data_IF_045788117145
#
_entry.id   IF_045788117145
#
_cell.length_a   1.000
_cell.length_b   1.000
_cell.length_c   1.000
_cell.angle_alpha   90.00
_cell.angle_beta   90.00
_cell.angle_gamma   90.00
#
_symmetry.space_group_name_H-M   'P 1'
#
loop_
_entity.id
_entity.type
_entity.pdbx_description
1 polymer ?
#
# COMPACT_ATOMS: atom_id res chain seq x y z
N UNK A 1 -6.27 -30.27 39.20
CA UNK A 1 -6.03 -28.67 38.62
C UNK A 1 -5.69 -27.98 37.50
N UNK A 2 -4.02 -28.56 37.37
CA UNK A 2 -3.44 -27.92 36.06
C UNK A 2 -4.21 -28.26 34.99
N UNK A 3 -4.62 -29.88 34.72
CA UNK A 3 -4.75 -30.17 33.49
C UNK A 3 -6.33 -29.84 33.27
N UNK A 4 -7.03 -29.43 34.30
CA UNK A 4 -8.14 -28.44 33.83
C UNK A 4 -8.11 -27.03 33.34
N UNK A 5 -7.37 -26.42 34.43
CA UNK A 5 -6.64 -25.11 33.57
C UNK A 5 -6.23 -24.68 32.14
N UNK A 6 -5.36 -26.13 31.64
CA UNK A 6 -5.23 -25.87 30.62
C UNK A 6 -6.15 -26.35 29.56
N UNK A 7 -6.69 -27.22 30.03
CA UNK A 7 -8.05 -27.60 29.00
C UNK A 7 -8.97 -26.58 28.78
N UNK A 8 -9.21 -25.67 30.05
CA UNK A 8 -10.13 -24.44 29.92
C UNK A 8 -9.43 -23.46 29.30
N UNK A 9 -8.52 -22.77 29.47
CA UNK A 9 -7.43 -22.00 28.59
C UNK A 9 -7.25 -22.34 26.99
N UNK A 10 -7.25 -23.58 26.91
CA UNK A 10 -6.71 -23.83 25.18
C UNK A 10 -7.95 -23.79 24.76
N UNK A 11 -8.91 -24.13 25.43
CA UNK A 11 -10.80 -23.94 25.19
C UNK A 11 -11.34 -22.43 24.97
N UNK A 12 -10.85 -21.86 26.29
CA UNK A 12 -10.64 -20.08 25.75
C UNK A 12 -9.77 -19.57 25.07
N UNK A 13 -8.59 -19.97 24.51
CA UNK A 13 -7.87 -19.17 23.29
C UNK A 13 -8.46 -19.93 21.94
N UNK A 14 -9.30 -20.95 21.94
CA UNK A 14 -9.62 -21.49 20.70
C UNK A 14 -10.80 -20.91 20.38
N UNK A 15 -11.82 -20.91 21.18
CA UNK A 15 -13.13 -19.84 21.31
C UNK A 15 -12.88 -18.44 21.06
N UNK A 16 -11.56 -17.77 21.34
CA UNK A 16 -11.28 -16.16 21.29
C UNK A 16 -10.64 -15.90 19.47
N UNK A 17 -9.86 -17.12 19.47
CA UNK A 17 -9.56 -17.74 17.85
C UNK A 17 -10.55 -17.66 17.29
N UNK A 18 -11.61 -18.48 17.51
CA UNK A 18 -13.26 -18.09 16.16
C UNK A 18 -13.10 -16.54 16.12
N UNK A 19 -12.52 -15.97 15.67
CA UNK A 19 -12.68 -14.80 14.07
C UNK A 19 -14.31 -15.43 14.26
N UNK A 20 -15.07 -14.36 13.70
CA UNK A 20 -16.36 -14.64 13.22
C UNK A 20 -15.90 -15.09 11.80
N UNK A 21 -16.06 -15.57 10.99
CA UNK A 21 -15.69 -15.65 9.34
C UNK A 21 -16.56 -13.86 9.27
N UNK A 22 -15.40 -13.30 8.09
CA UNK A 22 -15.81 -12.23 7.58
C UNK A 22 -17.13 -12.89 6.51
N UNK A 23 -17.25 -13.91 6.02
CA UNK A 23 -17.89 -14.46 5.41
C UNK A 23 -18.75 -15.23 5.77
N UNK A 24 -20.06 -15.64 6.56
CA UNK A 24 -20.75 -16.55 7.33
C UNK A 24 -21.10 -17.32 6.32
N UNK A 25 -21.39 -16.90 4.72
CA UNK A 25 -21.97 -18.43 4.02
C UNK A 25 -21.11 -17.85 2.99
N UNK A 26 -21.16 -19.11 1.98
CA UNK A 26 -20.73 -19.22 1.24
C UNK A 26 -21.04 -18.71 -0.27
N UNK A 27 -19.93 -17.98 -1.11
CA UNK A 27 -20.67 -17.35 -1.88
C UNK A 27 -21.34 -17.99 -3.08
N UNK A 28 -20.81 -18.63 -3.33
CA UNK A 28 -22.01 -19.54 -4.22
C UNK A 28 -23.65 -19.52 -4.08
N UNK A 29 -23.91 -18.98 -2.52
CA UNK A 29 -25.71 -18.85 -2.08
C UNK A 29 -25.66 -17.29 -1.76
N UNK A 30 -24.64 -16.68 -2.16
CA UNK A 30 -24.81 -14.93 -1.47
C UNK A 30 -25.74 -14.17 -3.05
N UNK A 31 -26.42 -13.53 -2.41
CA UNK A 31 -27.16 -12.80 -3.26
C UNK A 31 -26.52 -10.99 -3.56
N UNK A 32 -25.96 -10.83 -2.28
CA UNK A 32 -25.47 -9.70 -2.45
C UNK A 32 -23.71 -9.68 -2.21
N UNK A 33 -23.22 -9.36 -3.31
CA UNK A 33 -21.56 -9.96 -3.33
C UNK A 33 -20.55 -8.26 -3.71
N UNK A 34 -20.14 -8.10 -2.40
CA UNK A 34 -19.05 -6.66 -2.51
C UNK A 34 -17.59 -6.90 -2.77
N UNK A 35 -17.16 -6.32 -4.14
CA UNK A 35 -15.58 -6.66 -4.34
C UNK A 35 -15.12 -5.21 -4.04
N UNK A 36 -13.84 -5.44 -3.71
CA UNK A 36 -13.11 -4.32 -3.28
C UNK A 36 -10.93 -4.47 -4.29
N UNK A 37 -11.55 -3.34 -4.18
CA UNK A 37 -10.48 -3.00 -5.27
C UNK A 37 -9.71 -1.76 -4.23
N UNK A 38 -8.25 -1.94 -3.77
CA UNK A 38 -7.61 -1.14 -2.80
C UNK A 38 -6.48 -1.29 -2.88
N UNK A 39 -5.56 -0.46 -2.46
CA UNK A 39 -4.03 -0.36 -2.26
C UNK A 39 -3.80 -0.49 -0.76
N UNK A 40 -3.67 0.45 -0.20
CA UNK A 40 -3.95 0.14 1.83
C UNK A 40 -4.97 0.25 2.38
N UNK A 41 -5.74 -0.62 1.74
CA UNK A 41 -6.93 -1.33 2.03
C UNK A 41 -8.30 -0.31 3.25
N UNK A 42 -7.94 0.83 2.51
CA UNK A 42 -8.96 1.82 3.03
C UNK A 42 -10.18 2.10 2.60
N UNK A 43 -10.19 1.48 1.41
CA UNK A 43 -11.51 1.44 1.07
C UNK A 43 -12.23 -0.34 1.48
N UNK A 44 -11.84 -0.77 1.61
CA UNK A 44 -12.19 -2.05 2.45
C UNK A 44 -12.58 -1.97 4.04
N UNK A 45 -12.53 -1.17 4.90
CA UNK A 45 -13.32 -0.46 5.46
C UNK A 45 -14.75 0.30 5.38
N UNK A 46 -15.00 0.53 4.08
CA UNK A 46 -16.39 1.23 3.55
C UNK A 46 -17.38 0.11 3.30
N UNK A 47 -16.37 -0.78 2.34
CA UNK A 47 -16.77 -2.13 1.72
C UNK A 47 -18.10 -2.82 2.88
N UNK A 48 -16.52 -3.16 3.93
CA UNK A 48 -17.10 -4.26 4.81
C UNK A 48 -18.40 -3.36 5.99
N UNK A 49 -18.33 -2.12 6.12
CA UNK A 49 -19.40 -1.61 6.75
C UNK A 49 -21.13 -1.96 6.03
N UNK A 50 -21.06 -1.65 4.72
CA UNK A 50 -22.09 -2.34 3.73
C UNK A 50 -22.62 -3.76 4.11
N UNK A 51 -21.26 -4.46 3.99
CA UNK A 51 -21.34 -5.93 3.98
C UNK A 51 -21.89 -6.65 5.52
N UNK A 52 -21.42 -5.58 6.44
CA UNK A 52 -21.25 -6.42 7.68
C UNK A 52 -23.29 -5.85 8.08
N UNK A 53 -23.68 -4.67 7.70
CA UNK A 53 -25.13 -4.23 7.63
C UNK A 53 -26.01 -5.12 6.67
N UNK A 54 -25.73 -5.58 5.95
CA UNK A 54 -26.65 -6.08 4.16
C UNK A 54 -26.55 -7.61 5.71
N UNK A 55 -25.75 -8.55 6.18
CA UNK A 55 -25.75 -9.54 7.01
C UNK A 55 -27.01 -9.12 8.53
N UNK A 56 -26.76 -7.87 9.22
CA UNK A 56 -27.46 -7.43 10.00
C UNK A 56 -29.42 -7.61 9.33
N UNK A 57 -29.20 -7.11 8.23
CA UNK A 57 -30.44 -6.98 7.77
C UNK A 57 -31.06 -8.28 7.59
N UNK A 58 -30.28 -9.40 7.84
CA UNK A 58 -30.32 -10.88 7.07
C UNK A 58 -30.45 -11.14 5.58
N UNK A 59 -29.60 -10.67 5.08
CA UNK A 59 -29.52 -10.75 3.69
C UNK A 59 -28.12 -11.42 3.12
N UNK A 60 -28.02 -12.33 2.65
CA UNK A 60 -26.84 -13.16 2.42
C UNK A 60 -25.89 -12.59 1.44
N UNK A 61 -24.67 -11.78 2.05
CA UNK A 61 -23.73 -11.08 1.50
C UNK A 61 -22.48 -11.72 1.64
N UNK A 62 -21.42 -11.56 0.19
CA UNK A 62 -20.25 -12.07 0.88
C UNK A 62 -19.22 -10.95 -0.01
N UNK A 63 -18.19 -10.50 0.86
CA UNK A 63 -16.69 -9.65 0.40
C UNK A 63 -15.74 -10.36 -0.07
N UNK A 64 -15.39 -9.85 -1.04
CA UNK A 64 -14.13 -10.47 -1.89
C UNK A 64 -13.16 -9.11 -2.06
N UNK A 65 -11.81 -9.55 -2.53
CA UNK A 65 -11.11 -8.93 -3.04
C UNK A 65 -11.27 -8.70 -4.72
N UNK A 66 -11.51 -7.98 -5.82
CA UNK A 66 -12.00 -7.98 -7.07
C UNK A 66 -10.52 -8.67 -8.28
N UNK A 67 -9.79 -8.77 -7.39
CA UNK A 67 -8.95 -10.20 -7.79
C UNK A 67 -9.21 -11.36 -7.45
N UNK A 68 -10.54 -12.11 -6.62
CA UNK A 68 -10.92 -12.72 -6.83
C UNK A 68 -12.50 -12.92 -7.32
N UNK A 69 -12.60 -12.13 -8.23
CA UNK A 69 -13.77 -12.63 -8.81
C UNK A 69 -14.29 -13.57 -9.32
N UNK A 70 -15.40 -14.62 -9.30
CA UNK A 70 -15.69 -15.35 -9.65
C UNK A 70 -17.09 -16.00 -10.20
N UNK A 71 -17.19 -16.92 -9.73
CA UNK A 71 -18.70 -17.56 -10.16
C UNK A 71 -19.65 -17.14 -9.11
N UNK A 72 -20.90 -16.73 -9.06
CA UNK A 72 -21.79 -16.36 -8.35
C UNK A 72 -23.13 -16.70 -8.66
N UNK A 73 -23.89 -17.72 -8.74
CA UNK A 73 -25.30 -17.99 -9.46
C UNK A 73 -26.32 -17.47 -8.59
N UNK A 74 -26.17 -17.43 -7.80
CA UNK A 74 -27.30 -16.25 -7.07
C UNK A 74 -27.11 -15.01 -6.73
N UNK A 75 -26.20 -14.42 -7.69
CA UNK A 75 -25.90 -13.03 -7.80
C UNK A 75 -27.10 -12.57 -8.00
N UNK A 76 -27.82 -11.19 -7.03
CA UNK A 76 -29.06 -10.20 -7.40
C UNK A 76 -28.34 -8.97 -7.28
N UNK A 77 -27.25 -8.42 -6.94
CA UNK A 77 -26.72 -6.92 -6.33
C UNK A 77 -25.28 -7.49 -6.33
N UNK A 78 -24.42 -6.42 -7.35
CA UNK A 78 -22.69 -6.15 -7.11
C UNK A 78 -22.66 -4.96 -6.56
N UNK A 79 -21.61 -5.14 -5.31
CA UNK A 79 -21.46 -3.57 -5.51
C UNK A 79 -19.76 -3.74 -5.43
N UNK A 80 -19.43 -2.55 -6.17
CA UNK A 80 -17.79 -2.28 -6.20
C UNK A 80 -17.72 -1.07 -5.63
N UNK A 81 -16.47 -1.61 -4.64
CA UNK A 81 -16.09 -0.46 -4.19
C UNK A 81 -14.47 -0.01 -4.62
N UNK A 82 -14.19 0.64 -5.33
CA UNK A 82 -13.11 0.59 -6.37
C UNK A 82 -11.85 1.64 -5.88
N UNK A 83 -10.73 1.84 -5.39
CA UNK A 83 -10.00 3.09 -5.23
C UNK A 83 -9.06 2.82 -6.76
N UNK A 84 -8.69 4.30 -7.29
CA UNK A 84 -7.51 4.51 -7.75
C UNK A 84 -6.33 4.91 -7.08
N UNK A 85 -5.38 4.10 -7.80
CA UNK A 85 -4.14 4.39 -7.33
C UNK A 85 -3.06 5.28 -8.64
N UNK A 86 -2.09 5.87 -7.64
CA UNK A 86 -1.19 6.67 -8.62
C UNK A 86 -2.01 7.40 -9.85
N UNK A 87 -1.29 7.36 -11.22
CA UNK A 87 -1.57 7.99 -12.44
C UNK A 87 -3.04 7.49 -13.28
N UNK A 88 -3.65 6.73 -11.77
CA UNK A 88 -5.08 6.59 -12.77
C UNK A 88 -5.16 4.88 -13.02
N UNK A 89 -4.47 4.07 -12.50
CA UNK A 89 -3.69 2.90 -12.04
C UNK A 89 -5.35 2.25 -11.34
N UNK A 90 -5.40 0.65 -11.68
CA UNK A 90 -6.02 -0.45 -10.83
C UNK A 90 -4.74 -0.02 -9.27
N UNK A 91 -6.01 -0.62 -8.46
CA UNK A 91 -5.38 -1.01 -6.92
C UNK A 91 -5.14 -2.61 -7.56
N UNK A 92 -3.70 -2.86 -6.20
CA UNK A 92 -3.52 -3.99 -6.68
C UNK A 92 -4.74 -5.21 -6.35
N UNK A 93 -5.58 -5.10 -5.48
CA UNK A 93 -6.18 -6.06 -5.61
C UNK A 93 -7.64 -6.24 -6.92
N UNK A 94 -7.00 -5.30 -7.52
CA UNK A 94 -8.27 -4.90 -8.07
C UNK A 94 -7.55 -5.27 -10.01
N UNK A 95 -6.06 -5.44 -10.13
CA UNK A 95 -5.79 -5.39 -11.44
C UNK A 95 -5.75 -6.53 -12.71
N UNK A 96 -6.89 -7.48 -12.13
CA UNK A 96 -7.15 -9.00 -12.34
C UNK A 96 -8.57 -8.58 -12.92
N UNK A 97 -9.13 -7.84 -12.30
CA UNK A 97 -10.70 -7.71 -12.39
C UNK A 97 -11.05 -8.06 -13.94
N UNK A 98 -10.19 -7.37 -15.04
CA UNK A 98 -11.05 -7.61 -16.38
C UNK A 98 -10.94 -8.13 -17.06
N UNK A 99 -9.91 -9.55 -16.69
CA UNK A 99 -9.59 -10.49 -17.18
C UNK A 99 -10.43 -11.43 -16.26
N UNK A 100 -10.85 -11.64 -15.23
CA UNK A 100 -11.65 -12.47 -14.52
C UNK A 100 -13.02 -12.43 -14.79
N UNK A 101 -13.75 -11.33 -15.32
CA UNK A 101 -14.72 -10.76 -15.95
C UNK A 101 -15.33 -11.18 -16.97
N UNK A 102 -14.28 -11.19 -17.58
CA UNK A 102 -14.12 -11.94 -19.39
C UNK A 102 -14.12 -13.57 -19.39
N UNK A 103 -13.69 -14.60 -18.02
CA UNK A 103 -13.27 -15.43 -17.80
C UNK A 103 -14.70 -15.99 -17.06
N UNK A 104 -15.16 -15.25 -16.04
CA UNK A 104 -16.42 -15.60 -15.33
C UNK A 104 -17.67 -15.35 -16.04
N UNK A 105 -18.25 -15.21 -17.04
CA UNK A 105 -19.44 -14.50 -17.75
C UNK A 105 -20.89 -14.72 -16.74
N UNK A 106 -21.63 -13.56 -16.24
CA UNK A 106 -22.57 -14.08 -15.04
C UNK A 106 -23.71 -14.11 -16.51
N UNK A 107 -24.70 -15.00 -16.36
CA UNK A 107 -25.78 -14.77 -17.29
C UNK A 107 -27.04 -14.70 -16.62
N UNK A 108 -27.12 -14.98 -15.38
CA UNK A 108 -28.70 -13.93 -14.78
C UNK A 108 -28.28 -12.79 -15.14
N UNK A 109 -29.71 -12.05 -14.68
CA UNK A 109 -29.73 -10.60 -14.49
C UNK A 109 -29.58 -10.74 -13.12
N UNK A 110 -28.85 -9.01 -13.42
CA UNK A 110 -28.45 -8.37 -11.36
C UNK A 110 -28.05 -6.69 -11.56
N UNK A 111 -28.41 -6.19 -10.55
CA UNK A 111 -28.00 -4.80 -10.55
C UNK A 111 -26.68 -4.40 -9.96
N UNK A 112 -26.17 -3.90 -10.20
CA UNK A 112 -24.78 -2.94 -10.58
C UNK A 112 -24.95 -1.87 -9.74
N UNK A 113 -23.59 -1.35 -8.77
CA UNK A 113 -23.51 -0.16 -8.21
C UNK A 113 -21.73 0.12 -7.96
N UNK A 114 -21.14 1.09 -8.31
CA UNK A 114 -19.69 1.30 -8.42
C UNK A 114 -19.43 2.38 -8.06
N UNK A 115 -18.43 2.53 -6.38
CA UNK A 115 -18.35 3.54 -5.74
C UNK A 115 -16.98 3.82 -5.97
N UNK A 116 -16.91 4.74 -6.84
CA UNK A 116 -15.00 5.27 -6.70
C UNK A 116 -14.62 6.22 -5.60
N UNK A 117 -13.30 5.45 -4.98
CA UNK A 117 -12.38 6.36 -4.53
C UNK A 117 -11.40 7.08 -5.20
N UNK A 118 -11.26 8.59 -4.75
CA UNK A 118 -9.51 8.82 -5.74
C UNK A 118 -9.37 9.96 -4.61
N UNK A 119 -8.86 11.06 -5.34
CA UNK A 119 -8.15 12.68 -5.22
C UNK A 119 -8.58 13.18 -5.86
N UNK A 120 -9.18 14.19 -5.75
CA UNK A 120 -9.18 15.48 -7.04
C UNK A 120 -7.71 16.28 -6.51
N UNK A 121 -6.63 15.63 -5.56
CA UNK A 121 -5.37 16.20 -6.27
C UNK A 121 -4.59 15.76 -7.44
N UNK A 122 -5.39 14.64 -8.16
CA UNK A 122 -4.40 13.98 -9.28
C UNK A 122 -5.32 14.13 -10.34
N UNK A 123 -4.62 14.04 -11.32
CA UNK A 123 -5.61 14.66 -12.33
C UNK A 123 -6.52 13.39 -12.99
N UNK A 124 -6.24 11.77 -13.00
CA UNK A 124 -7.23 11.13 -13.00
C UNK A 124 -7.79 10.43 -11.99
N UNK A 125 -8.99 11.25 -11.26
CA UNK A 125 -9.83 10.91 -10.38
C UNK A 125 -10.78 10.13 -10.63
N UNK A 126 -10.51 8.84 -10.05
CA UNK A 126 -11.60 7.36 -9.44
C UNK A 126 -11.45 7.01 -11.30
N UNK A 127 -10.74 7.03 -12.19
CA UNK A 127 -10.46 6.70 -13.41
C UNK A 127 -10.93 4.95 -13.60
N UNK A 128 -10.18 4.35 -12.61
CA UNK A 128 -9.95 2.82 -12.15
C UNK A 128 -11.46 2.38 -12.34
N UNK A 129 -12.43 2.98 -11.56
CA UNK A 129 -13.68 2.96 -10.85
C UNK A 129 -14.74 3.17 -12.01
N UNK A 130 -14.15 4.28 -13.11
CA UNK A 130 -15.20 4.44 -14.43
C UNK A 130 -14.85 3.53 -15.29
N UNK A 131 -13.66 3.07 -15.45
CA UNK A 131 -13.10 1.96 -16.20
C UNK A 131 -13.80 0.26 -15.85
N UNK A 132 -14.15 0.07 -14.55
CA UNK A 132 -14.98 -0.34 -13.97
C UNK A 132 -16.43 -0.36 -14.82
N UNK A 133 -16.95 0.91 -14.59
CA UNK A 133 -18.33 1.04 -14.41
C UNK A 133 -18.73 1.31 -16.17
N UNK A 134 -17.58 1.67 -16.92
CA UNK A 134 -17.97 1.54 -18.74
C UNK A 134 -17.48 0.20 -18.75
N UNK A 135 -17.18 -1.21 -18.29
CA UNK A 135 -17.39 -1.98 -18.53
C UNK A 135 -18.54 -3.09 -17.87
N UNK A 136 -19.15 -2.96 -16.93
CA UNK A 136 -20.40 -3.30 -16.80
C UNK A 136 -21.45 -2.32 -17.12
N UNK A 137 -21.11 -1.78 -17.73
CA UNK A 137 -22.54 -1.06 -18.46
C UNK A 137 -22.59 -1.66 -19.99
N UNK A 138 -21.70 -2.55 -20.23
CA UNK A 138 -21.56 -2.98 -21.90
C UNK A 138 -22.28 -4.36 -21.57
N UNK A 139 -22.80 -4.87 -20.44
CA UNK A 139 -23.19 -6.49 -20.13
C UNK A 139 -25.05 -6.15 -19.96
N UNK A 140 -25.22 -7.14 -21.00
CA UNK A 140 -27.15 -6.51 -21.30
C UNK A 140 -27.44 -7.32 -20.35
N UNK A 141 -27.10 -7.84 -18.83
CA UNK A 141 -27.84 -8.54 -18.24
C UNK A 141 -27.77 -7.39 -16.57
N UNK A 142 -26.86 -6.48 -16.90
CA UNK A 142 -25.97 -6.07 -15.97
C UNK A 142 -26.78 -4.40 -15.64
N UNK A 143 -27.84 -4.21 -14.91
CA UNK A 143 -28.82 -2.96 -14.30
C UNK A 143 -28.12 -2.16 -13.71
N UNK A 144 -27.16 -0.94 -14.20
CA UNK A 144 -27.13 0.14 -13.05
C UNK A 144 -28.25 0.85 -12.07
N UNK A 145 -27.91 0.21 -10.67
CA UNK A 145 -29.04 0.61 -9.69
C UNK A 145 -28.92 2.06 -9.16
N UNK A 146 -27.29 2.85 -9.39
CA UNK A 146 -27.41 3.77 -9.26
C UNK A 146 -26.65 4.26 -10.30
N UNK A 147 -26.15 5.52 -10.63
CA UNK A 147 -24.96 6.49 -11.44
C UNK A 147 -23.65 6.03 -10.66
N UNK A 148 -22.60 5.97 -11.34
CA UNK A 148 -21.46 5.72 -10.33
C UNK A 148 -21.35 7.14 -9.64
N UNK A 149 -21.20 6.50 -8.20
CA UNK A 149 -20.83 7.47 -7.05
C UNK A 149 -19.23 7.79 -7.06
N UNK A 150 -18.06 9.21 -6.46
CA UNK A 150 -17.06 9.29 -6.92
C UNK A 150 -16.81 9.95 -5.46
N UNK A 151 -16.24 9.13 -4.04
CA UNK A 151 -15.65 9.76 -3.36
C UNK A 151 -14.27 10.29 -3.26
N UNK A 152 -14.24 11.58 -2.46
CA UNK A 152 -12.91 12.74 -3.09
C UNK A 152 -12.47 12.02 -1.59
N UNK A 153 -11.13 11.95 -1.60
CA UNK A 153 -10.28 11.80 0.05
C UNK A 153 -11.11 10.99 0.71
N UNK A 154 -11.31 9.75 0.76
CA UNK A 154 -12.40 9.04 1.42
C UNK A 154 -13.38 9.90 2.50
N UNK A 155 -14.25 10.82 2.08
CA UNK A 155 -15.04 11.45 2.72
C UNK A 155 -15.97 10.64 3.46
N UNK A 156 -16.55 10.72 4.49
CA UNK A 156 -17.51 9.66 5.54
C UNK A 156 -18.73 10.12 4.39
N UNK A 157 -18.90 11.74 4.65
CA UNK A 157 -20.30 12.54 4.41
C UNK A 157 -20.84 11.87 2.77
N UNK A 158 -20.07 12.10 1.95
CA UNK A 158 -19.97 11.58 0.54
C UNK A 158 -20.40 9.88 0.46
N UNK A 159 -19.99 9.12 1.50
CA UNK A 159 -20.55 7.70 1.52
C UNK A 159 -21.47 7.65 2.24
N UNK A 160 -21.98 8.11 3.17
CA UNK A 160 -23.07 8.31 3.81
C UNK A 160 -24.46 8.73 3.13
N UNK A 161 -23.89 10.04 1.90
CA UNK A 161 -25.07 10.42 1.06
C UNK A 161 -25.13 9.11 -0.45
N UNK A 162 -24.52 8.62 -0.52
CA UNK A 162 -23.87 7.63 -1.12
C UNK A 162 -25.04 6.18 -0.98
N UNK A 163 -24.47 5.73 0.10
CA UNK A 163 -25.18 4.35 1.16
C UNK A 163 -26.63 4.85 1.25
N UNK A 164 -27.39 6.17 1.34
CA UNK A 164 -28.44 6.49 1.88
C UNK A 164 -29.45 6.13 0.70
N UNK A 165 -28.84 7.01 -0.31
CA UNK A 165 -29.84 6.88 -2.05
C UNK A 165 -29.74 5.46 -2.50
N UNK A 166 -28.69 5.00 -2.35
CA UNK A 166 -28.54 3.32 -2.94
C UNK A 166 -29.57 2.63 -1.76
N UNK A 167 -29.05 2.83 -0.64
CA UNK A 167 -30.18 1.86 0.45
C UNK A 167 -32.06 2.02 0.04
N UNK A 168 -32.35 3.33 -0.03
CA UNK A 168 -33.55 3.17 -1.15
C UNK A 168 -34.07 2.89 -2.30
N UNK A 169 -33.01 2.13 -3.01
CA UNK A 169 -33.43 2.13 -4.21
C UNK A 169 -33.45 0.44 -3.84
N UNK A 170 -33.14 -0.50 -2.79
CA UNK A 170 -33.59 -1.76 -2.80
C UNK A 170 -34.50 -1.82 -1.41
N UNK A 171 -35.39 -1.22 -1.10
CA UNK A 171 -35.83 -1.45 -0.16
C UNK A 171 -35.08 -1.52 1.18
N UNK A 172 -34.13 -1.04 1.44
CA UNK A 172 -32.97 -1.43 2.90
C UNK A 172 -32.77 0.10 3.57
N UNK A 173 -32.18 -0.24 4.54
CA UNK A 173 -32.21 0.82 5.88
C UNK A 173 -30.91 0.94 6.44
N UNK A 174 -29.89 1.20 5.66
CA UNK A 174 -28.23 0.85 5.54
C UNK A 174 -27.78 1.86 6.89
N UNK A 175 -27.65 1.29 7.99
CA UNK A 175 -26.97 1.64 9.30
C UNK A 175 -25.85 1.87 9.41
N UNK A 176 -25.23 3.09 8.78
CA UNK A 176 -23.98 2.97 9.09
C UNK A 176 -23.29 3.40 10.62
N UNK A 177 -22.43 2.87 11.20
CA UNK A 177 -22.78 3.41 12.79
C UNK A 177 -21.98 4.46 13.08
N UNK A 178 -22.49 5.24 13.92
CA UNK A 178 -21.86 6.62 14.55
C UNK A 178 -20.33 7.04 14.50
N UNK A 179 -19.62 5.87 14.80
CA UNK A 179 -18.35 5.58 15.04
C UNK A 179 -17.67 5.15 13.69
N UNK A 180 -18.50 4.24 12.49
CA UNK A 180 -17.93 4.19 11.06
C UNK A 180 -17.16 5.35 10.59
N UNK A 181 -15.85 4.92 10.45
CA UNK A 181 -14.65 5.88 10.44
C UNK A 181 -14.41 7.15 11.39
N UNK A 182 -15.32 7.07 12.85
CA UNK A 182 -14.41 7.79 13.27
C UNK A 182 -13.25 6.34 13.73
N UNK A 183 -12.18 6.79 12.95
CA UNK A 183 -10.61 6.45 12.71
C UNK A 183 -10.66 6.14 14.26
N UNK A 184 -10.28 5.34 14.85
CA UNK A 184 -9.86 4.76 16.41
C UNK A 184 -9.33 5.54 16.80
N UNK A 185 -9.61 6.63 17.88
CA UNK A 185 -8.07 8.11 17.83
C UNK A 185 -7.44 7.18 17.56
N UNK A 186 -6.23 7.36 16.56
CA UNK A 186 -5.23 7.25 16.12
C UNK A 186 -3.83 7.81 17.46
N UNK A 187 -3.63 7.26 17.76
CA UNK A 187 -2.50 7.69 18.93
C UNK A 187 -1.43 8.82 18.22
N UNK A 188 -1.57 10.09 18.39
CA UNK A 188 -0.95 11.23 17.67
C UNK A 188 0.42 11.02 18.97
N UNK A 189 1.35 10.57 18.34
CA UNK A 189 2.96 11.13 18.74
C UNK A 189 2.97 12.32 18.46
N UNK A 190 3.98 13.11 19.34
CA UNK A 190 4.54 14.78 19.42
C UNK A 190 6.36 14.18 19.36
N UNK A 191 6.67 14.37 18.22
CA UNK A 191 7.69 14.18 17.30
C UNK A 191 8.34 15.97 17.50
N UNK A 192 9.77 15.95 17.92
CA UNK A 192 10.56 16.86 17.67
C UNK A 192 11.24 16.97 16.78
N UNK A 193 11.86 18.12 16.45
CA UNK A 193 12.98 18.28 15.11
C UNK A 193 13.73 18.42 15.74
N UNK A 194 14.78 17.19 15.39
CA UNK A 194 16.41 17.38 16.06
C UNK A 194 17.37 18.05 14.82
N UNK A 195 17.43 17.53 13.86
CA UNK A 195 17.89 17.78 12.57
C UNK A 195 17.23 18.00 11.20
N UNK A 196 17.56 18.65 10.33
CA UNK A 196 17.57 18.71 8.97
C UNK A 196 18.28 19.34 8.29
N UNK A 197 18.88 18.56 7.35
CA UNK A 197 19.57 18.29 6.34
C UNK A 197 18.80 19.92 4.97
N UNK A 198 19.79 20.90 4.32
CA UNK A 198 19.74 21.47 3.47
C UNK A 198 18.63 21.04 2.06
N UNK A 199 17.89 21.34 1.49
CA UNK A 199 17.34 20.43 0.14
C UNK A 199 18.64 20.52 -0.90
N UNK A 200 18.42 19.31 -1.39
CA UNK A 200 19.48 18.86 -2.15
C UNK A 200 19.14 19.27 -3.65
N UNK A 201 20.12 18.79 -4.78
CA UNK A 201 19.50 18.80 -6.22
C UNK A 201 18.61 18.46 -6.40
N UNK A 202 17.94 17.19 -6.27
CA UNK A 202 16.62 16.89 -6.63
C UNK A 202 15.59 16.82 -5.85
N UNK A 203 15.61 18.60 -5.20
CA UNK A 203 14.70 18.87 -4.30
C UNK A 203 14.36 17.95 -2.88
N UNK A 204 15.04 17.40 -2.80
CA UNK A 204 15.00 16.51 -1.77
C UNK A 204 15.96 16.92 -0.53
N UNK A 205 15.69 16.42 0.95
CA UNK A 205 16.43 16.47 2.43
C UNK A 205 15.79 15.70 3.34
N UNK A 206 17.13 15.64 4.11
CA UNK A 206 16.48 14.63 5.44
C UNK A 206 15.80 15.12 6.39
N UNK A 207 15.06 15.05 7.72
CA UNK A 207 14.21 15.29 8.66
C UNK A 207 14.74 13.88 9.20
N UNK A 208 14.95 14.48 10.87
CA UNK A 208 15.20 13.67 11.90
C UNK A 208 13.96 13.91 12.62
N UNK A 209 13.38 13.29 13.52
CA UNK A 209 12.31 13.49 14.68
C UNK A 209 12.72 12.46 15.64
N UNK A 210 12.70 13.09 17.03
CA UNK A 210 12.67 12.89 18.36
C UNK A 210 11.38 12.53 18.79
N UNK A 211 10.91 11.33 19.02
CA UNK A 211 9.61 11.28 19.91
C UNK A 211 9.91 11.93 21.22
N UNK A 212 8.78 12.15 21.78
CA UNK A 212 8.26 12.88 23.43
C UNK A 212 8.49 11.95 24.16
N UNK A 213 8.08 10.92 23.87
CA UNK A 213 7.79 9.73 24.65
C UNK A 213 8.11 8.54 23.57
N UNK A 214 8.81 7.16 24.64
CA UNK A 214 9.05 6.05 23.81
C UNK A 214 8.04 5.42 22.95
N UNK A 215 8.07 4.69 21.97
CA UNK A 215 7.05 4.38 21.13
C UNK A 215 7.60 3.31 20.52
N UNK A 216 6.97 2.10 19.77
CA UNK A 216 7.12 1.27 19.14
C UNK A 216 6.70 1.40 17.61
N UNK A 217 7.84 1.77 16.94
CA UNK A 217 7.58 1.74 15.28
C UNK A 217 8.93 0.77 14.43
N UNK A 218 9.08 0.43 13.46
CA UNK A 218 10.16 -0.36 12.84
C UNK A 218 10.32 0.06 11.64
N UNK A 219 11.33 0.21 11.06
CA UNK A 219 11.80 0.76 9.19
C UNK A 219 10.73 0.24 8.44
N UNK A 220 10.06 1.87 7.54
CA UNK A 220 8.99 0.53 6.65
C UNK A 220 7.74 1.29 7.55
N UNK A 221 7.42 1.07 8.31
CA UNK A 221 6.48 1.85 8.85
C UNK A 221 5.80 3.35 8.16
N UNK A 222 4.54 3.95 7.92
CA UNK A 222 4.49 5.45 7.85
C UNK A 222 4.25 6.00 8.83
N UNK A 223 4.43 7.41 8.72
CA UNK A 223 3.92 8.54 9.52
C UNK A 223 3.17 9.37 8.74
N UNK A 224 1.68 9.56 9.32
CA UNK A 224 0.58 10.32 8.73
C UNK A 224 0.77 11.41 9.59
N UNK A 225 1.29 12.56 8.38
CA UNK A 225 1.08 14.10 8.84
C UNK A 225 0.11 14.90 8.63
N UNK A 226 -0.98 15.71 9.21
CA UNK A 226 -2.06 15.79 8.87
C UNK A 226 -2.01 17.67 9.36
N UNK A 227 -1.50 18.24 7.82
CA UNK A 227 -1.61 19.75 8.26
C UNK A 227 -3.00 20.22 8.80
N UNK A 228 -2.72 22.11 8.48
CA UNK A 228 -4.25 22.63 8.66
C UNK A 228 -5.33 22.11 7.78
N UNK A 229 -5.05 21.17 6.73
CA UNK A 229 -5.66 21.77 5.26
C UNK A 229 -6.88 20.41 5.45
N UNK A 230 -6.42 19.49 6.75
CA UNK A 230 -7.20 18.14 7.36
C UNK A 230 -7.00 16.71 6.36
N UNK A 231 -6.09 17.25 5.59
CA UNK A 231 -5.53 15.98 4.65
C UNK A 231 -4.17 15.23 5.15
N UNK A 232 -4.48 14.25 5.77
CA UNK A 232 -3.21 13.21 6.18
C UNK A 232 -2.33 13.25 4.83
N UNK A 233 -0.93 12.84 4.78
CA UNK A 233 -0.03 12.25 4.05
C UNK A 233 1.03 11.69 4.64
N UNK A 234 1.04 10.39 3.97
CA UNK A 234 2.09 9.19 4.42
C UNK A 234 3.58 9.59 3.72
N UNK A 235 3.90 9.64 4.97
CA UNK A 235 5.64 8.77 4.50
C UNK A 235 6.33 7.67 5.35
N UNK A 236 6.72 7.11 4.34
CA UNK A 236 7.81 5.98 4.91
C UNK A 236 8.74 5.98 5.95
N UNK A 237 9.04 5.97 6.54
CA UNK A 237 9.70 5.87 7.82
C UNK A 237 11.62 5.16 7.77
N UNK A 238 12.80 5.50 8.19
CA UNK A 238 13.53 4.83 8.46
C UNK A 238 13.69 5.01 10.77
N UNK A 239 13.79 3.87 11.25
CA UNK A 239 14.52 3.67 12.73
C UNK A 239 15.67 3.34 12.58
N UNK A 240 16.37 4.85 13.43
CA UNK A 240 17.59 4.91 13.31
C UNK A 240 17.75 5.22 14.85
N UNK A 241 17.99 4.28 15.72
CA UNK A 241 17.89 4.28 17.33
C UNK A 241 16.49 4.70 17.79
N UNK A 242 16.40 5.36 18.44
CA UNK A 242 14.89 5.75 18.82
C UNK A 242 14.60 7.32 18.14
N UNK A 243 15.22 7.25 17.06
CA UNK A 243 14.77 8.44 15.88
C UNK A 243 13.84 7.86 14.99
N UNK A 244 13.28 8.83 14.28
CA UNK A 244 12.08 8.49 12.81
C UNK A 244 12.99 9.63 11.75
N UNK A 245 13.58 9.54 10.73
CA UNK A 245 14.50 9.73 9.45
C UNK A 245 13.43 9.33 8.22
N UNK A 246 13.42 10.30 8.07
CA UNK A 246 12.30 10.91 6.32
C UNK A 246 13.30 11.40 5.54
N UNK A 247 13.33 11.15 4.36
CA UNK A 247 13.99 11.73 3.33
C UNK A 247 12.23 12.55 2.29
N UNK A 248 12.41 13.34 2.53
CA UNK A 248 11.45 14.20 1.69
C UNK A 248 11.86 15.18 0.65
N UNK A 249 10.91 14.72 -0.83
CA UNK A 249 11.16 15.27 -1.70
C UNK A 249 9.89 16.90 -1.37
N UNK A 250 10.64 18.14 -1.28
CA UNK A 250 10.25 19.73 -1.34
C UNK A 250 9.35 19.62 -2.97
N UNK A 251 8.04 19.82 -2.44
CA UNK A 251 6.71 20.24 -4.02
C UNK A 251 6.47 21.39 -3.68
N UNK A 252 6.85 22.40 -4.55
CA UNK A 252 6.38 23.90 -4.89
C UNK A 252 5.21 23.87 -4.22
N UNK A 253 3.95 23.82 -4.60
CA UNK A 253 2.76 23.67 -3.38
C UNK A 253 2.52 22.54 -2.36
N UNK A 254 3.34 21.33 -1.89
CA UNK A 254 2.91 20.58 -1.15
C UNK A 254 3.20 20.94 0.51
N UNK A 255 1.66 20.95 1.04
CA UNK A 255 1.63 21.37 1.66
C UNK A 255 2.49 20.71 3.32
N UNK A 256 2.78 19.44 3.28
CA UNK A 256 3.50 18.63 4.35
C UNK A 256 5.07 19.08 4.00
N UNK A 257 5.55 19.05 2.87
CA UNK A 257 6.82 18.98 2.39
C UNK A 257 7.33 20.43 3.03
N UNK A 258 6.69 21.36 2.77
CA UNK A 258 6.86 22.98 3.02
C UNK A 258 6.64 23.07 4.32
N UNK A 259 5.77 22.14 4.84
CA UNK A 259 5.76 22.63 6.56
C UNK A 259 7.49 22.05 7.29
N UNK A 260 7.55 20.39 6.75
CA UNK A 260 8.64 19.72 7.03
C UNK A 260 9.82 20.65 6.99
N UNK A 261 10.14 21.49 5.95
CA UNK A 261 11.07 22.13 5.39
C UNK A 261 11.18 23.53 6.44
N UNK A 262 10.17 23.97 6.77
CA UNK A 262 10.22 25.45 7.47
C UNK A 262 10.22 25.03 9.16
N UNK A 263 9.76 24.15 9.48
CA UNK A 263 9.83 24.00 11.03
C UNK A 263 10.61 23.87 11.37
N UNK A 264 11.00 24.65 12.54
CA UNK A 264 12.28 25.05 13.09
C UNK A 264 12.82 23.81 14.01
N UNK A 265 14.15 24.04 14.26
CA UNK A 265 14.65 22.55 14.88
C UNK A 265 14.56 22.67 16.24
N UNK A 266 13.85 21.94 17.23
CA UNK A 266 13.32 21.98 18.47
C UNK A 266 11.82 21.82 18.25
N UNK A 267 11.48 22.66 17.28
CA UNK A 267 10.14 22.48 17.09
C UNK A 267 9.02 21.02 16.96
N UNK A 268 7.78 21.35 17.60
CA UNK A 268 7.30 19.57 17.98
C UNK A 268 6.18 19.71 16.63
N UNK A 269 6.52 18.29 16.22
CA UNK A 269 5.13 18.32 15.24
C UNK A 269 4.09 16.85 15.88
N UNK A 270 2.90 16.81 15.53
CA UNK A 270 1.85 16.22 15.40
C UNK A 270 1.70 15.23 14.60
N UNK A 271 1.84 13.88 14.90
CA UNK A 271 1.70 12.75 13.80
C UNK A 271 1.60 11.45 14.11
N UNK A 272 0.67 10.42 13.24
CA UNK A 272 0.20 9.37 13.54
C UNK A 272 1.38 8.26 12.61
N UNK A 273 1.73 7.27 13.92
CA UNK A 273 2.34 5.87 12.99
C UNK A 273 1.67 4.88 12.80
N UNK A 274 1.42 4.32 11.42
CA UNK A 274 0.72 3.41 10.79
C UNK A 274 2.28 2.15 10.73
N UNK A 275 1.88 1.31 11.73
CA UNK A 275 2.26 0.05 10.95
C UNK A 275 2.41 -0.60 9.68
N UNK A 276 3.61 -0.98 8.96
CA UNK A 276 3.28 -1.26 7.58
C UNK A 276 4.09 -2.66 7.37
N UNK A 277 3.64 -4.01 8.06
CA UNK A 277 4.30 -5.08 8.17
C UNK A 277 4.78 -5.91 6.61
N UNK A 278 3.93 -5.58 5.88
CA UNK A 278 4.55 -6.06 4.26
C UNK A 278 5.93 -5.33 4.25
N UNK A 279 6.35 -4.19 4.50
CA UNK A 279 7.18 -3.66 4.26
C UNK A 279 8.69 -3.88 5.00
N UNK A 280 8.69 -4.39 6.02
CA UNK A 280 9.53 -4.46 7.22
C UNK A 280 10.87 -5.12 6.38
N UNK A 281 12.10 -4.90 7.14
CA UNK A 281 12.86 -5.65 7.08
C UNK A 281 13.13 -7.34 7.00
N UNK A 282 13.18 -7.66 5.88
CA UNK A 282 12.74 -9.64 5.73
C UNK A 282 14.27 -10.23 6.71
N UNK A 283 13.90 -10.14 8.24
CA UNK A 283 14.76 -10.76 9.19
C UNK A 283 15.11 -12.20 8.59
N UNK A 284 14.16 -13.31 7.61
CA UNK A 284 14.58 -14.61 7.74
C UNK A 284 14.93 -14.75 6.02
N UNK A 285 14.66 -13.55 5.45
CA UNK A 285 15.67 -13.77 3.78
C UNK A 285 16.57 -14.27 3.79
N UNK A 286 17.51 -14.84 2.56
CA UNK A 286 19.09 -15.48 2.82
C UNK A 286 19.71 -14.34 2.74
N UNK A 287 19.46 -13.23 1.10
CA UNK A 287 19.27 -12.04 0.68
C UNK A 287 18.27 -11.13 0.48
N UNK A 288 18.91 -9.58 0.42
CA UNK A 288 17.92 -8.89 0.40
C UNK A 288 18.67 -7.68 -0.74
N UNK A 289 17.85 -7.61 -1.87
CA UNK A 289 17.89 -6.32 -2.67
C UNK A 289 16.87 -5.25 -2.11
N UNK A 290 17.40 -4.24 -1.75
CA UNK A 290 16.77 -2.85 -1.89
C UNK A 290 17.31 -1.87 -3.04
N UNK A 291 16.23 -1.41 -3.25
CA UNK A 291 15.77 -1.12 -4.82
C UNK A 291 14.70 0.92 -4.35
N UNK A 292 15.75 1.71 -4.67
CA UNK A 292 14.93 2.89 -4.59
C UNK A 292 15.36 4.10 -5.50
N UNK A 293 14.16 5.08 -5.32
CA UNK A 293 14.95 6.50 -6.08
C UNK A 293 14.59 7.42 -5.49
N UNK A 294 15.17 8.74 -5.36
CA UNK A 294 14.47 9.65 -4.99
C UNK A 294 14.92 10.09 -3.36
N UNK A 295 14.03 9.56 -3.20
CA UNK A 295 12.90 10.08 -1.55
C UNK A 295 13.08 8.62 -0.74
N UNK A 296 12.72 7.38 -1.94
CA UNK A 296 12.40 5.98 -1.67
C UNK A 296 13.27 5.59 -0.83
N UNK A 297 14.76 7.00 -0.16
CA UNK A 297 15.95 5.84 0.65
C UNK A 297 15.96 5.72 1.37
N UNK A 298 14.59 6.76 2.53
CA UNK A 298 14.12 6.76 4.11
C UNK A 298 14.31 5.16 4.59
N UNK A 299 13.74 4.85 4.30
CA UNK A 299 13.09 3.23 4.98
C UNK A 299 14.54 2.41 4.89
N UNK A 300 15.11 2.27 3.68
CA UNK A 300 16.50 1.63 3.69
C UNK A 300 17.39 1.83 4.60
N UNK A 301 17.66 3.28 4.81
CA UNK A 301 18.58 3.47 5.55
C UNK A 301 18.51 2.96 7.22
N UNK A 302 17.46 2.84 7.76
CA UNK A 302 17.13 2.11 8.61
C UNK A 302 17.03 0.83 9.13
N UNK A 303 16.69 0.20 7.33
CA UNK A 303 16.56 -1.59 7.40
C UNK A 303 18.05 -2.07 6.94
N UNK A 304 19.11 -1.42 6.74
CA UNK A 304 20.82 -1.48 6.31
C UNK A 304 21.19 -1.16 8.22
N UNK A 305 20.93 -0.38 9.05
CA UNK A 305 21.26 -0.18 10.00
C UNK A 305 20.48 -1.54 11.22
N UNK A 306 19.49 -2.37 10.78
CA UNK A 306 18.95 -3.24 11.50
C UNK A 306 19.38 -4.62 10.60
N UNK A 307 20.33 -4.57 9.88
CA UNK A 307 20.77 -5.76 9.26
C UNK A 307 22.59 -5.87 9.82
N UNK A 308 21.73 -6.49 11.22
CA UNK A 308 23.21 -6.61 12.29
C UNK A 308 23.91 -8.06 11.99
N UNK A 309 23.58 -9.17 11.51
CA UNK A 309 23.65 -10.22 10.94
C UNK A 309 24.41 -9.73 9.66
N UNK A 310 24.70 -9.00 9.39
CA UNK A 310 25.19 -8.50 8.07
C UNK A 310 24.86 -9.72 6.71
N UNK A 311 23.60 -10.25 6.57
CA UNK A 311 23.32 -10.93 5.42
C UNK A 311 23.36 -9.95 4.34
N UNK A 312 24.14 -10.87 3.23
CA UNK A 312 24.27 -10.23 1.64
C UNK A 312 23.29 -9.15 1.08
N UNK A 313 23.16 -7.60 1.63
CA UNK A 313 22.19 -6.91 1.11
C UNK A 313 23.01 -6.21 -0.09
N UNK A 314 22.59 -6.35 -0.58
CA UNK A 314 22.52 -5.01 -2.84
C UNK A 314 21.47 -3.84 -2.43
N UNK A 315 21.84 -3.00 -2.27
CA UNK A 315 21.07 -1.63 -2.21
C UNK A 315 21.52 -0.96 -3.72
N UNK A 316 20.45 -0.66 -4.68
CA UNK A 316 20.30 0.09 -5.77
C UNK A 316 19.56 1.13 -5.48
N UNK A 317 20.25 1.91 -6.13
CA UNK A 317 19.58 3.25 -6.11
C UNK A 317 19.99 4.21 -6.93
N UNK A 318 18.59 4.81 -7.63
CA UNK A 318 18.54 6.24 -8.60
C UNK A 318 18.25 7.24 -8.07
N UNK A 319 18.93 8.36 -9.07
CA UNK A 319 18.85 9.26 -8.58
C UNK A 319 19.31 10.24 -9.60
N UNK A 320 18.62 11.36 -10.19
CA UNK A 320 18.80 12.42 -11.29
C UNK A 320 20.14 12.85 -11.75
N UNK A 321 21.19 13.04 -10.43
CA UNK A 321 22.44 13.96 -10.74
C UNK A 321 23.24 13.19 -9.69
N UNK A 322 24.59 13.03 -9.91
CA UNK A 322 25.91 12.28 -8.90
C UNK A 322 25.69 13.27 -7.90
N UNK A 323 25.25 14.60 -7.49
CA UNK A 323 25.53 15.54 -6.57
C UNK A 323 23.89 15.15 -5.33
N UNK A 324 23.36 14.32 -5.87
CA UNK A 324 21.95 13.90 -5.10
C UNK A 324 22.78 13.35 -4.20
N UNK A 325 23.70 12.54 -4.29
CA UNK A 325 24.54 11.17 -4.08
C UNK A 325 25.01 11.54 -2.35
N UNK A 326 25.15 12.93 -2.53
CA UNK A 326 26.26 13.53 -1.38
C UNK A 326 25.23 13.83 0.02
N UNK A 327 23.87 13.48 -0.17
CA UNK A 327 22.94 13.50 0.93
C UNK A 327 22.84 12.38 2.14
N UNK A 328 23.39 11.00 1.16
CA UNK A 328 23.37 9.92 1.95
C UNK A 328 24.49 9.04 1.78
N UNK A 329 25.80 9.55 1.21
CA UNK A 329 27.34 9.23 1.30
C UNK A 329 27.09 9.18 2.93
N UNK A 330 26.83 10.19 4.25
CA UNK A 330 27.43 10.16 5.39
C UNK A 330 26.60 8.79 6.22
N UNK A 331 25.87 8.19 5.22
CA UNK A 331 25.21 7.19 5.97
C UNK A 331 25.66 5.43 5.38
N UNK A 332 25.36 5.89 3.96
CA UNK A 332 25.90 4.74 3.42
C UNK A 332 27.27 4.06 3.34
N UNK A 333 28.30 5.12 3.36
CA UNK A 333 29.37 4.56 3.10
C UNK A 333 30.68 3.90 4.36
N UNK A 334 29.53 4.13 5.49
CA UNK A 334 30.39 3.36 7.18
C UNK A 334 29.36 2.10 6.81
N UNK A 335 27.81 2.03 6.14
CA UNK A 335 27.51 0.44 5.98
C UNK A 335 27.95 -0.50 5.31
N UNK A 336 29.00 0.11 4.08
CA UNK A 336 29.61 -0.20 3.31
C UNK A 336 31.01 -0.67 3.86
N UNK A 337 31.60 0.26 4.75
CA UNK A 337 32.80 -0.23 5.38
C UNK A 337 32.67 -1.27 6.48
N UNK A 338 31.56 -1.51 7.40
CA UNK A 338 31.11 -1.81 8.02
C UNK A 338 30.69 -3.70 7.46
N UNK A 339 30.27 -3.45 6.01
CA UNK A 339 30.06 -4.89 5.37
C UNK A 339 28.07 -5.25 5.42
N UNK A 340 27.71 -4.22 6.14
CA UNK A 340 26.36 -4.17 6.19
C UNK A 340 25.74 -4.28 4.64
N UNK A 341 26.06 -3.22 4.00
CA UNK A 341 26.01 -3.77 2.28
C UNK A 341 27.23 -4.37 1.55
N UNK A 342 26.53 -5.02 0.47
CA UNK A 342 27.81 -6.45 0.09
C UNK A 342 27.91 -5.74 -0.85
N UNK A 343 26.93 -5.01 -1.43
CA UNK A 343 26.76 -4.48 -3.07
C UNK A 343 25.98 -3.19 -3.07
N UNK A 344 26.60 -1.96 -3.90
CA UNK A 344 26.42 -0.70 -3.82
C UNK A 344 26.04 -0.37 -5.42
N UNK A 345 24.86 -0.12 -6.27
CA UNK A 345 24.87 0.04 -7.69
C UNK A 345 24.11 1.34 -7.64
N UNK A 346 24.37 2.25 -8.60
CA UNK A 346 23.86 3.84 -8.73
C UNK A 346 23.07 3.51 -10.11
N UNK A 347 22.32 4.33 -10.35
CA UNK A 347 21.63 4.63 -11.58
C UNK A 347 21.67 6.15 -11.64
N UNK A 348 22.35 6.84 -12.62
CA UNK A 348 22.36 8.67 -12.70
C UNK A 348 21.39 8.67 -13.87
N UNK A 349 20.27 9.32 -13.94
CA UNK A 349 19.30 9.29 -14.81
C UNK A 349 19.13 10.55 -15.88
N UNK A 350 20.03 11.41 -15.56
CA UNK A 350 20.22 13.06 -15.97
C UNK A 350 21.47 13.32 -16.35
N UNK A 351 22.63 12.37 -16.14
CA UNK A 351 23.82 12.83 -16.33
C UNK A 351 24.63 11.42 -17.08
N UNK A 352 25.54 11.99 -17.99
CA UNK A 352 26.36 10.45 -18.43
C UNK A 352 25.49 9.94 -19.74
N UNK A 353 25.33 8.49 -19.63
CA UNK A 353 24.56 7.77 -20.53
C UNK A 353 23.14 7.78 -20.18
N UNK A 354 22.65 8.35 -19.13
CA UNK A 354 20.86 8.33 -18.34
C UNK A 354 20.49 6.85 -18.44
N UNK A 355 21.91 6.86 -17.58
CA UNK A 355 21.29 5.13 -16.74
C UNK A 355 19.63 5.45 -15.57
N UNK A 356 19.23 4.01 -15.77
CA UNK A 356 17.56 3.99 -14.89
C UNK A 356 18.16 2.59 -14.03
N UNK A 357 17.36 2.95 -12.33
CA UNK A 357 17.59 1.18 -11.93
C UNK A 357 17.15 0.17 -12.58
N UNK A 358 16.52 0.47 -13.85
CA UNK A 358 15.72 -0.92 -14.78
C UNK A 358 16.84 -1.36 -15.78
N UNK A 359 17.87 -0.22 -15.88
CA UNK A 359 19.01 -1.06 -16.66
C UNK A 359 19.95 -1.37 -15.90
N UNK A 360 19.91 -1.69 -14.72
CA UNK A 360 20.80 -2.42 -13.46
C UNK A 360 20.10 -3.79 -13.94
N UNK A 361 18.76 -3.63 -13.52
CA UNK A 361 18.16 -5.13 -13.50
C UNK A 361 18.67 -5.93 -14.16
N UNK A 362 18.16 -5.12 -15.81
CA UNK A 362 18.41 -5.60 -16.82
C UNK A 362 19.91 -6.46 -16.89
N UNK A 363 20.75 -5.56 -16.64
CA UNK A 363 22.25 -5.89 -17.01
C UNK A 363 22.80 -6.87 -15.87
N UNK A 364 22.31 -7.43 -15.09
CA UNK A 364 22.34 -8.10 -13.77
C UNK A 364 21.52 -9.08 -13.55
N UNK A 365 20.88 -9.41 -14.40
CA UNK A 365 19.68 -10.41 -14.82
C UNK A 365 19.79 -11.23 -13.81
N UNK A 366 20.62 -11.90 -14.36
CA UNK A 366 21.45 -13.03 -13.95
C UNK A 366 21.22 -13.88 -12.35
N UNK A 367 21.57 -12.29 -11.84
CA UNK A 367 21.95 -12.12 -10.65
C UNK A 367 20.54 -12.22 -10.04
N UNK A 368 19.35 -11.16 -9.96
CA UNK A 368 18.09 -11.09 -9.90
C UNK A 368 17.46 -12.78 -9.99
N UNK A 369 17.53 -13.24 -10.76
CA UNK A 369 16.88 -14.56 -10.90
C UNK A 369 17.65 -15.69 -9.69
N UNK A 370 19.12 -15.47 -9.61
CA UNK A 370 19.22 -16.59 -8.70
C UNK A 370 18.88 -16.07 -7.32
N UNK A 371 18.74 -14.58 -7.01
CA UNK A 371 18.24 -14.46 -5.79
C UNK A 371 17.31 -14.75 -5.50
N UNK A 372 16.16 -14.48 -6.49
CA UNK A 372 14.81 -14.74 -6.24
C UNK A 372 14.87 -16.68 -6.23
N UNK A 373 15.76 -17.58 -7.27
CA UNK A 373 15.64 -18.49 -7.05
C UNK A 373 15.89 -19.45 -5.48
N UNK A 374 16.49 -18.77 -5.15
CA UNK A 374 17.04 -19.03 -3.53
C UNK A 374 16.46 -18.50 -2.40
N UNK A 375 15.60 -17.61 -2.73
CA UNK A 375 14.67 -17.40 -1.54
C UNK A 375 14.46 -15.98 -1.40
N UNK A 376 15.56 -15.33 -1.69
CA UNK A 376 16.03 -13.82 -1.90
C UNK A 376 14.82 -12.88 -2.25
N UNK A 377 14.72 -11.40 -1.13
CA UNK A 377 13.88 -10.68 -1.49
C UNK A 377 14.07 -9.42 -2.06
N UNK A 378 13.38 -9.03 -3.16
CA UNK A 378 13.75 -7.64 -3.76
C UNK A 378 12.57 -6.90 -2.95
N UNK A 379 12.78 -5.55 -2.37
CA UNK A 379 12.02 -4.24 -1.68
C UNK A 379 12.29 -3.32 -2.21
N UNK A 380 11.17 -2.66 -2.77
CA UNK A 380 11.17 -1.74 -4.12
C UNK A 380 10.28 -0.13 -3.45
N UNK A 381 10.86 1.06 -3.18
CA UNK A 381 10.67 2.47 -2.36
C UNK A 381 11.06 3.23 -3.10
N UNK A 382 9.73 4.16 -3.70
CA UNK A 382 10.13 5.30 -4.52
C UNK A 382 9.11 5.40 -5.48
N UNK A 383 9.11 6.33 -6.50
CA UNK A 383 8.35 6.72 -7.91
C UNK A 383 7.66 5.30 -8.22
N UNK A 384 5.84 5.55 -8.13
CA UNK A 384 5.34 4.53 -9.17
C UNK A 384 5.82 4.06 -10.63
N UNK A 385 6.10 5.32 -11.26
CA UNK A 385 6.95 5.01 -12.61
C UNK A 385 8.25 4.08 -12.76
N UNK A 386 9.19 4.36 -11.75
CA UNK A 386 10.33 3.19 -10.70
C UNK A 386 9.39 1.93 -11.20
N UNK A 387 8.76 1.63 -10.05
CA UNK A 387 8.39 0.51 -9.63
C UNK A 387 7.97 -0.04 -11.10
N UNK A 388 6.90 0.24 -11.99
CA UNK A 388 6.50 -0.34 -12.98
C UNK A 388 7.25 -0.32 -14.49
N UNK A 389 8.48 0.06 -13.93
CA UNK A 389 9.76 -0.19 -15.31
C UNK A 389 10.52 -1.19 -14.56
N UNK A 390 10.40 -1.50 -12.85
CA UNK A 390 11.46 -2.57 -12.08
C UNK A 390 10.31 -3.49 -12.80
N UNK A 391 9.30 -3.50 -12.55
CA UNK A 391 8.41 -4.56 -12.47
C UNK A 391 8.47 -5.52 -14.14
N UNK A 392 8.19 -4.64 -15.08
CA UNK A 392 8.19 -4.68 -16.22
C UNK A 392 9.41 -5.31 -16.69
N UNK A 393 10.89 -5.42 -16.13
CA UNK A 393 11.92 -5.72 -16.88
C UNK A 393 12.19 -6.84 -15.57
N UNK A 394 12.14 -6.78 -14.04
CA UNK A 394 11.66 -8.22 -13.41
C UNK A 394 10.84 -9.28 -13.79
N UNK A 395 9.84 -9.43 -14.51
CA UNK A 395 8.95 -10.31 -14.97
C UNK A 395 9.72 -10.41 -16.53
N UNK A 396 10.39 -9.56 -16.97
CA UNK A 396 11.38 -10.22 -18.21
C UNK A 396 12.33 -11.23 -18.20
N UNK A 397 13.18 -10.74 -16.70
CA UNK A 397 14.35 -11.59 -15.72
C UNK A 397 14.05 -12.82 -15.19
N UNK A 398 12.43 -12.77 -14.73
CA UNK A 398 11.98 -14.02 -14.04
C UNK A 398 11.64 -15.12 -15.71
N UNK A 399 10.75 -14.49 -16.52
CA UNK A 399 10.59 -15.36 -17.59
C UNK A 399 11.56 -16.59 -18.09
N UNK A 400 12.53 -15.31 -18.73
CA UNK A 400 13.76 -15.70 -19.06
C UNK A 400 14.72 -16.78 -18.59
N UNK A 401 14.95 -16.44 -17.40
CA UNK A 401 16.25 -17.24 -16.61
C UNK A 401 15.38 -17.97 -15.70
N UNK A 402 13.90 -17.88 -15.62
CA UNK A 402 13.38 -18.88 -14.31
C UNK A 402 12.21 -19.58 -14.48
N UNK A 403 11.82 -19.26 -16.22
CA UNK A 403 10.66 -19.77 -16.69
C UNK A 403 9.23 -19.46 -15.74
N UNK A 404 9.11 -18.43 -15.17
CA UNK A 404 8.34 -18.20 -13.93
C UNK A 404 8.03 -16.79 -14.32
N UNK A 405 6.21 -16.50 -13.84
CA UNK A 405 6.05 -14.99 -14.01
C UNK A 405 6.38 -14.43 -12.69
N UNK A 406 6.55 -13.22 -12.63
CA UNK A 406 7.07 -12.48 -11.62
C UNK A 406 6.18 -12.80 -10.44
N UNK A 407 4.65 -12.96 -10.88
CA UNK A 407 3.45 -12.55 -9.78
C UNK A 407 3.71 -14.29 -9.11
N UNK A 408 4.71 -15.43 -9.56
CA UNK A 408 5.16 -16.64 -8.63
C UNK A 408 5.59 -15.80 -7.52
N UNK A 409 6.27 -14.63 -7.37
CA UNK A 409 7.57 -14.45 -6.39
C UNK A 409 6.85 -13.31 -5.60
N UNK A 410 5.85 -12.71 -6.29
CA UNK A 410 5.05 -11.27 -5.28
C UNK A 410 4.21 -12.36 -4.49
N UNK A 411 3.19 -13.41 -4.80
CA UNK A 411 2.60 -14.55 -3.83
C UNK A 411 3.14 -14.96 -2.97
N UNK A 412 4.63 -15.22 -3.15
CA UNK A 412 5.51 -15.66 -2.17
C UNK A 412 5.91 -14.91 -1.10
N UNK A 413 5.78 -13.80 -1.36
CA UNK A 413 6.41 -12.23 -0.89
C UNK A 413 7.85 -12.13 -0.73
N UNK A 414 8.32 -12.61 -2.01
CA UNK A 414 9.84 -12.05 -2.16
C UNK A 414 9.94 -10.68 -2.98
N UNK A 415 8.57 -9.95 -3.40
CA UNK A 415 8.29 -8.83 -3.88
C UNK A 415 8.11 -8.47 -3.01
N UNK A 416 8.33 -7.19 -2.17
CA UNK A 416 8.17 -6.42 -1.16
C UNK A 416 7.76 -4.46 -2.09
N UNK A 417 6.79 -3.92 -2.09
CA UNK A 417 6.95 -2.51 -2.39
C UNK A 417 6.29 -1.30 -1.58
N UNK A 418 6.59 -0.38 -1.55
CA UNK A 418 6.37 1.04 -0.53
C UNK A 418 6.47 2.12 -1.35
N UNK A 419 5.58 2.36 -3.18
CA UNK A 419 6.33 3.41 -3.98
C UNK A 419 4.82 4.52 -3.73
N UNK A 420 5.48 5.43 -4.13
CA UNK A 420 4.05 7.09 -4.27
C UNK A 420 4.21 7.80 -5.27
#
# INVERSE_FOLDING_TARGET
>A
LAILFFIYSGFAITLKRRKKSVNPFAKETCEYIVLVGTEGGSTREFARAVHDDLLRQGKRSYIADMNDFGNYPQLEQLLIFASTYGDGDAPITGTRFAELWKKHPIVQSFGYTVVGFGSLSYPEFCRFAKEVDVLLAKEPQAKAMTPLHTINDQSVDAFRQWAEKWSATQDLNLRLPSDFLTRKKRKRTELTVVERTPVMDDDIFLVRLKPLKKIAFESGDLLGITPADGRERLYSIAKYREEIWLSVKLVGQGVVSNLLNDLPIGETLRAVIEPNPNFHFPKKAPQVVCIANGAGMAPFLGMIEENTDKKPLTLVWGCRREASLELYRPYIDPYIEEGKISTYWQAVSREGDKFYVQDIIHREGSFFANLLAEGGVVMICGSMAMLKAVKETLEEVCHFHLRKPLSYFENNGQIKTDCY
#
